data_IF_951514338516
#
_entry.id   IF_951514338516
#
_cell.length_a   1.000
_cell.length_b   1.000
_cell.length_c   1.000
_cell.angle_alpha   90.00
_cell.angle_beta   90.00
_cell.angle_gamma   90.00
#
_symmetry.space_group_name_H-M   'P 1'
#
loop_
_entity.id
_entity.type
_entity.pdbx_description
1 polymer ?
#
# COMPACT_ATOMS: atom_id res chain seq x y z
N UNK A 1 -5.40 26.58 -6.99
CA UNK A 1 -6.83 26.55 -8.18
C UNK A 1 -7.43 25.88 -7.30
N UNK A 2 -8.83 26.45 -7.04
CA UNK A 2 -10.09 25.81 -6.29
C UNK A 2 -10.72 24.21 -6.32
N UNK A 3 -11.25 23.83 -5.27
CA UNK A 3 -11.54 22.82 -5.70
C UNK A 3 -13.11 22.73 -6.57
N UNK A 4 -13.69 23.35 -6.78
CA UNK A 4 -14.85 23.68 -7.60
C UNK A 4 -14.00 23.74 -8.92
N UNK A 5 -13.31 23.97 -9.40
CA UNK A 5 -12.58 23.62 -10.97
C UNK A 5 -12.13 23.12 -11.20
N UNK A 6 -11.61 21.89 -10.12
CA UNK A 6 -11.17 20.40 -10.36
C UNK A 6 -12.24 19.25 -10.63
N UNK A 7 -13.47 20.46 -9.67
CA UNK A 7 -14.89 19.44 -10.11
C UNK A 7 -15.12 19.26 -11.32
N UNK A 8 -15.05 20.45 -12.49
CA UNK A 8 -15.48 20.86 -13.69
C UNK A 8 -14.75 19.67 -14.75
N UNK A 9 -15.33 19.38 -15.33
CA UNK A 9 -14.79 18.02 -16.21
C UNK A 9 -14.97 16.44 -15.03
N UNK A 10 -14.88 15.84 -14.02
CA UNK A 10 -15.03 14.79 -13.87
C UNK A 10 -16.11 14.27 -13.81
N UNK A 11 -16.58 12.67 -14.26
CA UNK A 11 -17.88 12.05 -14.40
C UNK A 11 -17.90 11.49 -12.72
N UNK A 12 -19.25 11.47 -12.56
CA UNK A 12 -19.86 10.39 -11.55
C UNK A 12 -19.20 9.17 -11.26
N UNK A 13 -18.18 8.82 -10.11
CA UNK A 13 -17.70 7.39 -9.98
C UNK A 13 -15.91 7.71 -9.31
N UNK A 14 -15.61 6.05 -9.61
CA UNK A 14 -14.17 6.27 -8.92
C UNK A 14 -13.48 6.63 -10.27
N UNK A 15 -12.24 7.25 -10.53
CA UNK A 15 -11.22 7.20 -11.84
C UNK A 15 -9.87 7.34 -11.15
N UNK A 16 -8.93 6.28 -11.81
CA UNK A 16 -7.60 6.33 -11.93
C UNK A 16 -7.43 7.24 -12.77
N UNK A 17 -6.49 8.72 -12.09
CA UNK A 17 -6.12 9.94 -12.73
C UNK A 17 -4.80 9.54 -12.74
N UNK A 18 -4.45 9.96 -13.98
CA UNK A 18 -2.69 9.99 -14.61
C UNK A 18 -2.15 11.55 -13.42
N UNK A 19 -0.89 10.85 -12.59
CA UNK A 19 -0.26 11.86 -11.81
C UNK A 19 -0.05 13.09 -11.81
N UNK A 20 0.06 13.19 -13.41
CA UNK A 20 -0.04 15.06 -14.07
C UNK A 20 -1.67 15.57 -13.54
N UNK A 21 -2.45 15.03 -13.16
CA UNK A 21 -3.82 15.58 -12.60
C UNK A 21 -3.94 15.85 -11.27
N UNK A 22 -3.04 15.09 -10.44
CA UNK A 22 -3.15 15.02 -8.99
C UNK A 22 -1.90 15.94 -8.29
N UNK A 23 -2.39 16.82 -7.77
CA UNK A 23 -1.11 18.20 -6.99
C UNK A 23 -1.08 16.94 -5.22
N UNK A 24 0.42 17.74 -4.99
CA UNK A 24 0.94 16.95 -3.73
C UNK A 24 0.00 17.43 -2.69
N UNK A 25 -0.71 18.74 -2.92
CA UNK A 25 -1.40 19.24 -1.65
C UNK A 25 -3.00 18.17 -1.62
N UNK A 26 -3.19 17.82 -2.47
CA UNK A 26 -4.49 16.43 -2.73
C UNK A 26 -4.18 15.17 -2.20
N UNK A 27 -3.11 14.88 -2.21
CA UNK A 27 -2.62 13.82 -1.50
C UNK A 27 -2.25 14.15 0.30
N UNK A 28 -2.16 14.98 0.07
CA UNK A 28 -1.62 15.07 1.80
C UNK A 28 -0.33 14.76 2.49
N UNK A 29 -0.31 14.27 3.46
CA UNK A 29 0.40 13.06 3.96
C UNK A 29 0.87 11.56 2.76
N UNK A 30 0.25 11.53 2.35
CA UNK A 30 0.68 10.41 1.30
C UNK A 30 1.35 10.89 0.16
N UNK A 31 1.35 11.97 -0.24
CA UNK A 31 2.36 12.89 -1.49
C UNK A 31 3.60 12.28 -1.53
N UNK A 32 4.51 11.70 -0.03
CA UNK A 32 5.85 11.99 -0.09
C UNK A 32 5.98 10.09 -0.65
N UNK A 33 4.75 8.91 -0.43
CA UNK A 33 5.04 7.70 -0.50
C UNK A 33 4.76 7.83 -2.15
N UNK A 34 4.55 8.75 -3.03
CA UNK A 34 4.54 8.69 -4.89
C UNK A 34 5.54 7.97 -4.96
N UNK A 35 5.39 7.20 -5.90
CA UNK A 35 6.53 6.31 -6.82
C UNK A 35 6.75 4.84 -6.42
N UNK A 36 8.40 4.51 -6.94
CA UNK A 36 8.47 2.69 -6.73
C UNK A 36 9.32 2.66 -5.78
N UNK A 37 9.50 2.20 -4.55
CA UNK A 37 10.56 2.22 -3.52
C UNK A 37 11.20 0.72 -3.24
N UNK A 38 12.52 0.37 -3.44
CA UNK A 38 13.05 -1.08 -3.49
C UNK A 38 13.97 -0.83 -2.36
N UNK A 39 14.71 -2.09 -1.57
CA UNK A 39 15.61 -2.20 -1.38
C UNK A 39 17.05 -1.00 -1.62
N UNK A 40 17.52 -0.58 -0.38
CA UNK A 40 18.71 0.39 -0.75
C UNK A 40 19.39 -0.46 -1.47
N UNK A 41 20.84 0.04 -2.45
CA UNK A 41 22.06 -0.70 -2.76
C UNK A 41 22.74 -0.55 -1.66
N UNK A 42 23.40 -1.77 -1.64
CA UNK A 42 24.54 -1.96 -0.63
C UNK A 42 25.79 -2.82 -1.24
N UNK A 43 26.99 -2.61 -0.69
CA UNK A 43 27.91 -3.15 -1.13
C UNK A 43 27.58 -4.78 -1.70
N UNK A 44 28.69 -5.00 -2.68
CA UNK A 44 28.58 -6.74 -3.26
C UNK A 44 28.96 -7.65 -1.47
N UNK A 45 29.63 -7.10 -0.86
CA UNK A 45 29.53 -8.49 0.19
C UNK A 45 28.36 -8.16 1.23
N UNK A 46 27.61 -7.57 1.18
CA UNK A 46 26.57 -7.43 2.23
C UNK A 46 24.73 -7.52 1.12
N UNK A 47 23.90 -8.43 1.95
CA UNK A 47 22.58 -8.65 1.11
C UNK A 47 21.56 -7.32 1.35
N UNK A 48 21.35 -6.74 0.02
CA UNK A 48 20.48 -6.17 -0.17
C UNK A 48 18.92 -6.67 0.10
N UNK A 49 18.94 -6.46 1.37
CA UNK A 49 17.25 -7.29 1.77
C UNK A 49 17.00 -6.32 3.45
N UNK A 50 15.53 -6.76 3.39
CA UNK A 50 14.66 -6.40 4.71
C UNK A 50 15.26 -7.60 5.77
N UNK A 51 14.65 -7.75 6.21
CA UNK A 51 14.71 -9.14 7.57
C UNK A 51 13.59 -9.37 7.98
N UNK A 52 13.00 -10.24 7.59
CA UNK A 52 11.79 -11.33 7.97
C UNK A 52 11.94 -11.45 9.33
N UNK A 53 11.55 -11.29 10.93
CA UNK A 53 11.73 -12.04 12.06
C UNK A 53 10.33 -12.28 12.74
N UNK A 54 10.09 -13.47 11.81
CA UNK A 54 8.85 -14.07 12.72
C UNK A 54 8.70 -15.16 13.55
N UNK A 55 8.01 -15.51 14.90
CA UNK A 55 7.97 -16.35 16.03
C UNK A 55 7.10 -16.85 15.36
N UNK A 56 6.99 -18.06 14.37
CA UNK A 56 6.09 -18.85 13.78
C UNK A 56 5.51 -20.07 15.00
N UNK A 57 4.49 -21.05 15.22
CA UNK A 57 4.67 -22.61 16.14
C UNK A 57 5.36 -23.54 15.06
N UNK A 58 6.43 -23.91 15.70
CA UNK A 58 7.32 -24.75 15.59
C UNK A 58 6.56 -26.06 15.40
N UNK A 59 6.30 -27.12 14.51
CA UNK A 59 5.43 -28.45 15.01
C UNK A 59 5.59 -29.06 16.18
N UNK A 60 6.90 -29.55 16.76
CA UNK A 60 6.79 -30.38 17.81
C UNK A 60 7.96 -29.17 19.05
N UNK A 61 8.20 -28.00 19.02
CA UNK A 61 9.11 -27.30 19.51
C UNK A 61 8.94 -25.96 20.30
N UNK A 62 7.36 -25.85 20.42
CA UNK A 62 6.83 -24.77 20.90
C UNK A 62 7.06 -23.48 19.78
N UNK A 63 7.20 -22.25 19.87
CA UNK A 63 7.37 -21.26 18.68
C UNK A 63 9.03 -21.45 18.25
N UNK A 64 8.82 -21.29 17.08
CA UNK A 64 10.60 -20.94 15.78
C UNK A 64 10.70 -19.57 15.03
N UNK A 65 11.87 -19.41 15.35
CA UNK A 65 12.09 -17.95 15.03
C UNK A 65 12.91 -17.98 13.35
N UNK A 66 11.86 -17.75 12.49
CA UNK A 66 12.15 -17.69 11.25
C UNK A 66 12.94 -16.14 10.57
N UNK A 67 14.34 -16.24 10.37
CA UNK A 67 15.27 -14.99 9.85
C UNK A 67 14.86 -15.27 8.31
N UNK A 68 14.60 -14.67 7.45
CA UNK A 68 14.45 -14.73 6.04
C UNK A 68 14.96 -13.29 5.64
N UNK A 69 15.89 -12.77 4.73
CA UNK A 69 16.19 -12.18 4.03
C UNK A 69 15.18 -11.92 3.03
N UNK A 70 14.73 -10.60 2.76
CA UNK A 70 14.30 -10.24 1.49
C UNK A 70 13.82 -9.07 0.70
N UNK A 71 14.14 -9.32 -0.62
CA UNK A 71 13.68 -7.84 -1.87
C UNK A 71 12.09 -7.40 -1.08
N UNK A 72 12.03 -6.14 -1.58
CA UNK A 72 10.85 -5.49 -1.12
C UNK A 72 10.34 -4.77 -2.59
N UNK A 73 9.67 -4.59 -3.46
CA UNK A 73 9.39 -3.84 -4.07
C UNK A 73 7.77 -3.48 -3.70
N UNK A 74 7.59 -1.55 -3.18
CA UNK A 74 6.52 -0.92 -3.06
C UNK A 74 6.21 0.08 -4.13
N UNK A 75 4.94 -0.10 -4.80
CA UNK A 75 4.59 0.75 -5.40
C UNK A 75 3.35 1.71 -5.20
N UNK A 76 3.73 3.22 -5.29
CA UNK A 76 2.44 3.96 -5.04
C UNK A 76 2.01 4.82 -6.41
N UNK A 77 0.67 4.33 -6.74
CA UNK A 77 0.35 5.17 -7.98
C UNK A 77 -0.98 6.48 -7.45
N UNK A 78 -1.13 7.27 -7.62
CA UNK A 78 -2.16 8.33 -7.25
C UNK A 78 -3.53 7.99 -7.83
N UNK A 79 -4.60 7.89 -7.31
CA UNK A 79 -5.72 8.02 -7.39
C UNK A 79 -6.84 8.45 -6.88
N UNK A 80 -7.88 8.96 -7.89
CA UNK A 80 -9.00 10.02 -7.43
C UNK A 80 -9.95 9.44 -7.39
N UNK A 81 -10.80 9.11 -6.29
CA UNK A 81 -12.25 8.06 -6.00
C UNK A 81 -13.08 9.70 -6.08
N UNK A 82 -14.31 10.58 -7.21
CA UNK A 82 -15.28 11.40 -6.48
C UNK A 82 -16.12 10.59 -6.67
N UNK A 83 -16.62 10.21 -5.10
CA UNK A 83 -18.12 9.74 -4.90
C UNK A 83 -19.03 10.60 -4.76
N UNK A 84 -19.74 11.44 -6.05
CA UNK A 84 -20.38 12.34 -6.49
C UNK A 84 -22.21 12.20 -5.63
N UNK A 85 -22.07 11.32 -5.45
CA UNK A 85 -23.49 10.49 -4.91
C UNK A 85 -23.24 9.13 -3.83
N UNK A 86 -22.38 8.95 -3.18
CA UNK A 86 -22.24 8.52 -1.90
C UNK A 86 -20.96 8.86 -0.95
N UNK A 87 -21.41 9.79 -0.65
CA UNK A 87 -20.40 10.54 0.27
C UNK A 87 -21.55 10.63 1.62
N UNK A 88 -21.00 10.59 3.01
CA UNK A 88 -21.89 10.95 4.43
C UNK A 88 -22.72 11.42 4.41
N UNK A 89 -23.81 11.16 5.25
CA UNK A 89 -24.59 11.74 5.51
C UNK A 89 -23.92 12.95 6.58
N UNK A 90 -24.86 14.16 6.60
CA UNK A 90 -24.08 14.87 7.67
C UNK A 90 -25.25 16.18 8.04
N UNK A 91 -25.95 16.26 9.37
CA UNK A 91 -26.93 16.77 9.77
C UNK A 91 -28.20 16.66 8.81
N UNK A 92 -28.53 15.07 8.32
CA UNK A 92 -29.85 15.12 7.43
C UNK A 92 -29.49 15.52 5.81
N UNK A 93 -28.17 15.66 5.48
CA UNK A 93 -27.77 15.93 3.83
C UNK A 93 -26.56 15.43 3.79
N UNK A 94 -27.19 14.94 2.77
CA UNK A 94 -26.19 14.13 1.86
C UNK A 94 -24.83 15.29 1.36
N UNK A 95 -23.24 15.16 1.65
CA UNK A 95 -22.38 15.93 1.20
C UNK A 95 -21.70 14.91 0.07
N UNK A 96 -21.32 15.71 -0.87
CA UNK A 96 -20.27 15.38 -1.57
C UNK A 96 -18.97 15.21 -0.96
N UNK A 97 -18.20 13.70 -1.31
CA UNK A 97 -17.00 14.04 -1.11
C UNK A 97 -16.00 12.97 -1.89
N UNK A 98 -14.73 14.17 -2.20
CA UNK A 98 -13.86 13.50 -3.03
C UNK A 98 -12.50 13.38 -2.17
N UNK A 99 -12.22 12.06 -2.63
CA UNK A 99 -11.31 11.36 -1.81
C UNK A 99 -10.07 11.07 -2.84
N UNK A 100 -9.02 11.51 -2.32
CA UNK A 100 -7.60 11.48 -2.92
C UNK A 100 -6.83 10.21 -2.38
N UNK A 101 -6.11 9.52 -2.80
CA UNK A 101 -5.27 8.25 -2.41
C UNK A 101 -3.96 8.23 -3.26
N UNK A 102 -3.54 6.59 -2.85
CA UNK A 102 -2.68 6.07 -3.78
C UNK A 102 -3.09 4.68 -4.25
N UNK A 103 -3.48 3.96 -5.22
CA UNK A 103 -3.18 2.58 -5.11
C UNK A 103 -1.88 2.03 -4.96
N UNK A 104 -1.70 1.09 -4.19
CA UNK A 104 -0.32 0.20 -3.66
C UNK A 104 -0.47 -1.11 -4.13
N UNK A 105 0.72 -1.61 -4.64
CA UNK A 105 1.21 -3.00 -4.80
C UNK A 105 2.70 -2.86 -3.89
N UNK A 106 2.31 -4.04 -2.95
CA UNK A 106 4.01 -4.80 -2.86
C UNK A 106 3.61 -6.18 -3.21
N UNK A 107 5.47 -6.42 -3.47
CA UNK A 107 5.64 -7.47 -3.94
C UNK A 107 6.80 -7.99 -2.99
N UNK A 108 7.61 -8.90 -1.99
CA UNK A 108 8.19 -9.61 -1.42
C UNK A 108 8.66 -11.06 -2.01
N UNK A 109 10.38 -10.92 -2.19
CA UNK A 109 10.88 -12.33 -2.79
C UNK A 109 12.11 -12.76 -2.14
N UNK A 110 12.19 -13.79 -1.74
CA UNK A 110 13.11 -14.69 -0.76
C UNK A 110 14.66 -14.34 -1.27
N UNK A 111 15.37 -13.44 -0.71
CA UNK A 111 17.05 -13.02 -1.30
C UNK A 111 17.94 -14.11 -0.46
N UNK A 112 16.76 -15.49 0.13
CA UNK A 112 18.02 -16.39 0.51
C UNK A 112 18.01 -17.23 -0.33
N UNK A 113 19.28 -17.87 -0.13
CA UNK A 113 19.78 -18.81 -0.86
C UNK A 113 20.82 -20.06 -0.04
N UNK A 114 20.08 -20.04 1.94
CA UNK A 114 20.66 -20.97 2.22
C UNK A 114 20.02 -22.29 2.33
N UNK A 115 20.44 -23.06 2.75
CA UNK A 115 19.98 -24.65 2.69
C UNK A 115 18.49 -24.68 4.02
N UNK A 116 19.05 -23.69 4.73
CA UNK A 116 17.95 -23.34 6.01
C UNK A 116 16.60 -22.82 5.43
N UNK A 117 16.38 -22.01 4.02
CA UNK A 117 15.88 -21.19 3.77
C UNK A 117 14.63 -22.28 2.72
N UNK A 118 15.80 -22.99 2.18
CA UNK A 118 15.26 -23.73 0.88
C UNK A 118 14.38 -24.86 1.19
N UNK A 119 14.63 -25.43 2.63
CA UNK A 119 14.29 -26.27 3.48
C UNK A 119 12.34 -26.09 4.26
N UNK A 120 12.43 -24.58 3.68
CA UNK A 120 11.47 -24.55 4.70
C UNK A 120 10.09 -23.80 3.39
N UNK A 121 11.13 -24.08 2.43
CA UNK A 121 9.83 -23.50 1.04
C UNK A 121 10.48 -22.02 0.50
N UNK A 122 11.25 -21.34 1.00
CA UNK A 122 12.16 -19.95 0.58
C UNK A 122 13.00 -19.70 0.10
N UNK A 123 12.76 -20.28 -1.51
CA UNK A 123 14.41 -20.57 -2.14
C UNK A 123 14.05 -18.98 -2.54
N UNK A 124 15.90 -18.74 -3.22
CA UNK A 124 15.67 -17.04 -3.39
C UNK A 124 15.16 -17.31 -5.02
N UNK A 125 14.80 -15.76 -5.37
CA UNK A 125 13.63 -15.80 -5.99
C UNK A 125 12.39 -16.00 -6.23
N UNK A 126 12.16 -16.56 -4.85
CA UNK A 126 10.42 -17.22 -4.75
C UNK A 126 9.99 -16.14 -4.28
N UNK A 127 8.75 -15.85 -4.92
CA UNK A 127 7.77 -14.94 -4.24
C UNK A 127 6.98 -15.45 -2.78
N UNK A 128 6.91 -14.54 -1.76
CA UNK A 128 6.97 -15.13 -0.51
C UNK A 128 5.66 -14.15 -0.19
N UNK A 129 5.41 -13.14 -0.62
CA UNK A 129 4.00 -12.12 0.06
C UNK A 129 3.92 -10.95 -1.35
N UNK A 130 2.69 -11.34 -1.42
CA UNK A 130 1.98 -9.80 -2.23
C UNK A 130 0.39 -9.70 -2.04
N UNK A 131 0.88 -8.01 -1.73
CA UNK A 131 -0.45 -7.59 -1.89
C UNK A 131 -0.44 -6.22 -2.39
N UNK A 132 -2.20 -6.16 -2.78
CA UNK A 132 -2.64 -4.75 -3.11
C UNK A 132 -3.55 -3.96 -2.45
N UNK A 133 -3.88 -3.11 -2.41
CA UNK A 133 -4.74 -2.10 -1.81
C UNK A 133 -4.96 -0.35 -2.03
N UNK A 134 -5.54 0.28 -1.49
CA UNK A 134 -5.74 1.63 -1.43
C UNK A 134 -5.25 2.37 -0.39
N UNK A 135 -4.32 3.28 -0.19
CA UNK A 135 -4.29 4.59 0.81
C UNK A 135 -5.19 5.73 0.68
N UNK A 136 -5.79 5.83 1.69
CA UNK A 136 -7.01 6.94 0.78
C UNK A 136 -6.80 8.23 1.93
N UNK A 137 -6.66 9.41 1.44
CA UNK A 137 -6.81 10.70 2.06
C UNK A 137 -8.14 11.38 2.28
N UNK A 138 -9.13 10.84 3.23
CA UNK A 138 -10.70 11.32 3.60
C UNK A 138 -10.76 12.29 3.55
N UNK A 139 -10.37 13.77 3.38
CA UNK A 139 -10.34 14.78 3.32
C UNK A 139 -11.74 14.97 4.41
N UNK A 140 -12.60 15.94 4.19
CA UNK A 140 -13.65 15.88 5.18
C UNK A 140 -15.27 15.83 4.44
N UNK A 141 -16.26 15.46 5.49
CA UNK A 141 -15.94 14.97 6.36
C UNK A 141 -15.72 13.62 6.91
N UNK A 142 -14.63 14.09 8.19
CA UNK A 142 -14.26 12.41 8.60
C UNK A 142 -14.43 12.19 9.91
N UNK A 143 -14.75 11.53 10.93
CA UNK A 143 -14.97 11.11 12.13
C UNK A 143 -13.10 11.39 13.18
N UNK A 144 -12.39 11.91 12.33
CA UNK A 144 -11.17 12.50 12.78
C UNK A 144 -10.15 11.72 12.30
N UNK A 145 -10.26 10.57 11.81
CA UNK A 145 -9.57 10.26 10.59
C UNK A 145 -9.22 9.89 9.69
N UNK A 146 -7.86 10.74 9.63
CA UNK A 146 -7.62 11.16 7.85
C UNK A 146 -7.25 10.15 6.65
N UNK A 147 -6.61 9.53 7.20
CA UNK A 147 -5.78 8.03 6.39
C UNK A 147 -7.33 6.79 6.35
N UNK A 148 -7.20 6.02 5.48
CA UNK A 148 -7.71 4.56 5.47
C UNK A 148 -7.04 3.72 4.70
N UNK A 149 -6.40 2.78 5.22
CA UNK A 149 -5.68 1.28 4.13
C UNK A 149 -7.10 0.12 4.11
N UNK A 150 -7.24 -0.10 2.76
CA UNK A 150 -7.81 -1.13 2.24
C UNK A 150 -6.86 -2.02 1.29
N UNK A 151 -6.75 -2.88 2.10
CA UNK A 151 -5.96 -3.82 1.51
C UNK A 151 -6.51 -5.57 1.10
N UNK A 152 -6.07 -6.06 0.11
CA UNK A 152 -6.80 -7.64 -0.47
C UNK A 152 -5.24 -8.39 0.01
N UNK A 153 -4.87 -9.73 0.69
CA UNK A 153 -3.72 -10.18 1.10
C UNK A 153 -3.92 -11.79 1.08
N UNK A 154 -3.29 -12.01 -0.15
CA UNK A 154 -3.77 -13.64 -1.09
C UNK A 154 -3.63 -15.13 0.17
N UNK A 155 -3.07 -14.63 1.55
CA UNK A 155 -3.04 -15.66 2.52
C UNK A 155 -3.91 -15.12 3.56
N UNK A 156 -4.85 -14.81 3.54
CA UNK A 156 -6.06 -14.70 4.07
C UNK A 156 -6.65 -13.24 5.38
N UNK A 157 -5.59 -12.74 4.92
CA UNK A 157 -5.75 -11.65 6.19
C UNK A 157 -6.08 -10.00 5.61
N UNK A 158 -7.38 -9.06 5.07
CA UNK A 158 -7.14 -8.05 4.79
C UNK A 158 -6.95 -7.01 5.44
#
# INVERSE_FOLDING_TARGET
MNLQNKLRGLTLGAQVLPLSKVSASDLGALAPLVGTWKNADVPAEAISAGWNTISVPGQDKGFVFEVIPYTETLTFNPIVVQAGNRGPVVNGQQVEQMIFGLLYEQQIVSACDSSFCNERGFPAGQTIHVETGLLLNLGQPNGGYTIARLSTIPHGNS
#
